data_IF_895777050253
#
_entry.id   IF_895777050253
#
_cell.length_a   1.000
_cell.length_b   1.000
_cell.length_c   1.000
_cell.angle_alpha   90.00
_cell.angle_beta   90.00
_cell.angle_gamma   90.00
#
_symmetry.space_group_name_H-M   'P 1'
#
loop_
_entity.id
_entity.type
_entity.pdbx_description
1 polymer ?
#
# COMPACT_ATOMS: atom_id res chain seq x y z
N UNK A 1 54.98 -53.04 -68.72
CA UNK A 1 55.88 -53.32 -67.86
C UNK A 1 55.71 -51.69 -67.09
N UNK A 2 55.01 -51.20 -65.71
CA UNK A 2 55.81 -50.78 -64.53
C UNK A 2 54.31 -50.53 -63.53
N UNK A 3 54.02 -51.03 -63.23
CA UNK A 3 52.96 -51.09 -61.86
C UNK A 3 53.54 -49.88 -60.92
N UNK A 4 52.84 -48.87 -61.39
CA UNK A 4 52.96 -47.19 -60.03
C UNK A 4 52.01 -47.91 -58.95
N UNK A 5 52.77 -48.11 -57.68
CA UNK A 5 52.08 -48.73 -56.40
C UNK A 5 52.09 -47.28 -56.17
N UNK A 6 50.42 -46.76 -56.10
CA UNK A 6 49.83 -45.85 -54.98
C UNK A 6 50.51 -46.25 -53.77
N UNK A 7 51.33 -45.56 -52.85
CA UNK A 7 51.08 -45.48 -51.53
C UNK A 7 50.40 -44.55 -50.28
N UNK A 8 49.22 -44.91 -50.93
CA UNK A 8 48.43 -43.68 -49.20
C UNK A 8 48.48 -44.34 -48.16
N UNK A 9 48.58 -43.80 -47.39
CA UNK A 9 49.29 -43.96 -46.08
C UNK A 9 47.86 -44.22 -44.90
N UNK A 10 47.79 -45.82 -44.98
CA UNK A 10 46.55 -46.17 -44.20
C UNK A 10 46.55 -45.70 -42.52
N UNK A 11 46.09 -44.47 -42.16
CA UNK A 11 46.03 -44.00 -40.88
C UNK A 11 44.94 -44.82 -40.06
N UNK A 12 45.57 -46.01 -39.27
CA UNK A 12 44.24 -46.60 -37.94
C UNK A 12 44.03 -45.40 -36.74
N UNK A 13 43.24 -44.64 -36.47
CA UNK A 13 42.52 -44.14 -35.86
C UNK A 13 42.32 -44.67 -34.36
N UNK A 14 43.10 -44.46 -33.37
CA UNK A 14 42.54 -45.19 -32.01
C UNK A 14 42.36 -44.08 -30.78
N UNK A 15 41.58 -44.53 -30.33
CA UNK A 15 40.80 -43.33 -28.88
C UNK A 15 42.14 -43.25 -28.37
N UNK A 16 41.72 -41.58 -27.99
CA UNK A 16 42.90 -40.56 -27.48
C UNK A 16 43.49 -40.93 -25.68
N UNK A 17 44.01 -41.97 -25.69
CA UNK A 17 44.19 -41.69 -24.55
C UNK A 17 45.76 -42.38 -23.57
N UNK A 18 46.82 -41.96 -23.81
CA UNK A 18 48.32 -42.41 -23.53
C UNK A 18 49.08 -43.11 -24.76
N UNK A 19 49.42 -42.35 -25.87
CA UNK A 19 50.63 -42.28 -26.58
C UNK A 19 50.57 -40.61 -26.86
N UNK A 20 52.46 -40.74 -27.07
CA UNK A 20 52.90 -39.65 -27.26
C UNK A 20 53.38 -39.04 -28.64
N UNK A 21 53.26 -40.32 -29.29
CA UNK A 21 53.65 -40.74 -30.98
C UNK A 21 53.02 -41.30 -32.19
N UNK A 22 52.97 -41.27 -33.29
CA UNK A 22 51.89 -41.84 -34.25
C UNK A 22 52.37 -42.76 -34.62
N UNK A 23 51.64 -43.98 -35.25
CA UNK A 23 52.36 -44.98 -36.09
C UNK A 23 52.27 -44.88 -36.99
N UNK A 24 52.98 -45.40 -37.94
CA UNK A 24 52.94 -45.26 -39.32
C UNK A 24 52.92 -46.80 -39.99
N UNK A 25 51.78 -46.93 -40.47
CA UNK A 25 52.29 -49.18 -41.18
C UNK A 25 52.72 -48.56 -42.48
N UNK A 26 53.13 -47.63 -43.31
CA UNK A 26 54.31 -47.57 -44.05
C UNK A 26 54.99 -48.35 -44.27
N UNK A 27 56.07 -49.20 -44.40
CA UNK A 27 56.90 -49.78 -44.87
C UNK A 27 57.94 -48.91 -44.90
N UNK A 28 59.35 -49.02 -43.47
CA UNK A 28 60.24 -48.62 -44.38
C UNK A 28 61.48 -49.29 -44.28
N UNK A 29 62.75 -49.31 -44.90
CA UNK A 29 63.80 -50.55 -44.81
C UNK A 29 64.47 -49.86 -43.75
N UNK A 30 65.06 -50.89 -42.84
CA UNK A 30 65.80 -50.58 -41.46
C UNK A 30 66.96 -51.87 -42.16
N UNK A 31 68.24 -51.14 -41.83
CA UNK A 31 69.47 -52.67 -42.11
C UNK A 31 70.11 -52.60 -40.68
N UNK A 32 69.86 -54.10 -41.13
CA UNK A 32 70.78 -54.50 -39.24
C UNK A 32 71.85 -55.33 -39.86
N UNK A 33 73.17 -55.18 -39.79
CA UNK A 33 74.05 -56.13 -39.98
C UNK A 33 73.93 -56.33 -41.38
N UNK A 34 73.97 -55.11 -41.79
CA UNK A 34 73.85 -55.71 -43.89
C UNK A 34 72.83 -55.73 -44.30
N UNK A 35 72.02 -56.92 -42.99
CA UNK A 35 70.51 -56.80 -43.85
C UNK A 35 69.66 -56.10 -44.31
N UNK A 36 69.01 -55.99 -45.08
CA UNK A 36 67.98 -55.03 -45.55
C UNK A 36 66.41 -55.90 -44.70
N UNK A 37 65.63 -55.12 -43.80
CA UNK A 37 64.48 -55.35 -43.37
C UNK A 37 63.52 -54.53 -44.04
N UNK A 38 62.40 -54.87 -43.70
CA UNK A 38 61.00 -53.95 -44.26
C UNK A 38 60.06 -53.64 -42.48
N UNK A 39 60.20 -52.58 -42.22
CA UNK A 39 58.88 -52.62 -40.91
C UNK A 39 57.63 -52.54 -41.31
N UNK A 40 57.42 -53.26 -40.41
CA UNK A 40 55.49 -53.80 -40.05
C UNK A 40 55.10 -52.32 -39.30
N UNK A 41 55.20 -51.88 -38.78
CA UNK A 41 54.50 -50.30 -38.03
C UNK A 41 55.70 -49.88 -37.41
N UNK A 42 56.25 -48.44 -37.32
CA UNK A 42 56.98 -47.73 -37.08
C UNK A 42 56.62 -46.35 -36.35
N UNK A 43 57.37 -45.52 -34.88
CA UNK A 43 57.23 -44.31 -35.05
C UNK A 43 58.47 -43.76 -34.37
N UNK A 44 58.24 -42.39 -33.86
CA UNK A 44 59.91 -41.74 -33.79
C UNK A 44 60.32 -42.47 -32.63
N UNK A 45 59.81 -43.20 -32.06
CA UNK A 45 60.61 -43.84 -30.77
C UNK A 45 61.05 -45.34 -31.26
N UNK A 46 60.15 -46.06 -31.76
CA UNK A 46 60.54 -47.61 -31.89
C UNK A 46 60.54 -48.03 -33.44
N UNK A 47 60.66 -49.30 -33.75
CA UNK A 47 59.99 -49.89 -35.06
C UNK A 47 60.19 -51.50 -35.02
N UNK A 48 59.04 -52.04 -35.85
CA UNK A 48 58.59 -53.35 -35.82
C UNK A 48 59.11 -53.88 -36.91
N UNK A 49 59.67 -55.17 -37.56
CA UNK A 49 60.63 -55.58 -38.45
C UNK A 49 59.58 -57.18 -38.18
N UNK A 50 59.25 -57.82 -39.16
CA UNK A 50 59.14 -58.97 -39.37
C UNK A 50 60.48 -60.03 -40.35
N UNK A 51 60.48 -61.10 -40.35
CA UNK A 51 61.33 -61.95 -41.02
C UNK A 51 62.82 -61.90 -40.50
N UNK A 52 62.90 -61.50 -39.19
CA UNK A 52 64.08 -61.59 -38.74
C UNK A 52 64.82 -62.91 -38.22
N UNK A 53 65.64 -63.70 -38.87
CA UNK A 53 66.55 -64.83 -38.13
C UNK A 53 67.86 -64.72 -37.34
N UNK A 54 67.93 -63.85 -36.77
CA UNK A 54 69.32 -63.85 -36.14
C UNK A 54 69.09 -64.06 -34.32
N UNK A 55 70.20 -63.97 -33.95
CA UNK A 55 70.26 -64.26 -32.24
C UNK A 55 70.21 -62.98 -32.26
N UNK A 56 69.59 -61.95 -32.03
CA UNK A 56 69.91 -61.25 -30.90
C UNK A 56 68.65 -61.10 -29.51
N UNK A 57 69.35 -60.65 -28.61
CA UNK A 57 68.26 -60.66 -27.15
C UNK A 57 67.60 -59.40 -27.01
N UNK A 58 66.85 -59.50 -26.30
CA UNK A 58 66.02 -58.87 -25.12
C UNK A 58 66.95 -57.73 -24.44
N UNK A 59 66.98 -56.44 -24.86
CA UNK A 59 67.64 -55.50 -24.09
C UNK A 59 69.38 -55.50 -24.83
N UNK A 60 69.30 -56.17 -26.16
CA UNK A 60 71.12 -56.14 -26.71
C UNK A 60 70.02 -54.43 -27.05
N UNK A 61 72.19 -53.83 -27.40
CA UNK A 61 71.98 -52.48 -28.21
C UNK A 61 72.73 -52.80 -28.98
N UNK A 62 72.28 -52.66 -30.57
CA UNK A 62 72.46 -52.58 -32.10
C UNK A 62 72.66 -51.29 -32.76
N UNK A 63 73.53 -51.18 -33.89
CA UNK A 63 73.43 -50.13 -34.65
C UNK A 63 72.61 -50.56 -35.79
N UNK A 64 71.23 -49.83 -36.00
CA UNK A 64 70.57 -49.85 -37.11
C UNK A 64 70.46 -48.53 -37.94
N UNK A 65 70.64 -48.71 -39.10
CA UNK A 65 70.87 -47.83 -40.29
C UNK A 65 69.24 -48.09 -40.65
N UNK A 66 68.27 -46.64 -40.42
CA UNK A 66 67.11 -46.68 -41.13
C UNK A 66 67.08 -45.73 -42.00
N UNK A 67 66.86 -46.59 -43.41
CA UNK A 67 66.47 -45.87 -44.90
C UNK A 67 65.52 -46.04 -45.19
N UNK A 68 65.64 -44.40 -45.64
CA UNK A 68 64.23 -43.36 -46.13
C UNK A 68 64.37 -43.19 -47.55
N UNK A 69 64.00 -43.49 -48.11
CA UNK A 69 63.42 -42.79 -49.83
C UNK A 69 61.93 -42.44 -50.00
N UNK A 70 62.42 -41.23 -49.89
CA UNK A 70 60.82 -40.22 -50.48
C UNK A 70 60.73 -39.58 -51.27
N UNK A 71 60.45 -39.54 -52.19
CA UNK A 71 60.32 -38.89 -53.73
C UNK A 71 61.47 -38.58 -54.08
N UNK A 72 62.53 -39.59 -53.97
CA UNK A 72 63.83 -39.85 -54.65
C UNK A 72 64.77 -38.88 -53.91
N UNK A 73 64.86 -38.46 -52.72
CA UNK A 73 65.66 -38.22 -51.62
C UNK A 73 65.63 -39.64 -50.66
N UNK A 74 67.02 -40.40 -50.66
CA UNK A 74 67.61 -41.16 -49.71
C UNK A 74 68.06 -40.60 -48.62
N UNK A 75 66.96 -40.96 -47.17
CA UNK A 75 68.36 -40.59 -45.93
C UNK A 75 68.73 -41.51 -45.45
N UNK A 76 69.25 -41.66 -45.10
CA UNK A 76 70.08 -43.01 -44.01
C UNK A 76 70.62 -42.47 -42.72
N UNK A 77 69.54 -42.85 -41.63
CA UNK A 77 70.15 -42.51 -40.16
C UNK A 77 70.58 -43.66 -39.37
N UNK A 78 71.69 -43.72 -39.23
CA UNK A 78 71.97 -44.08 -38.20
C UNK A 78 71.54 -44.31 -37.07
N UNK A 79 71.39 -45.30 -36.51
CA UNK A 79 70.62 -44.91 -35.48
C UNK A 79 71.16 -46.08 -33.91
N UNK A 80 71.92 -45.91 -32.53
CA UNK A 80 71.72 -47.02 -31.36
C UNK A 80 70.28 -47.74 -31.37
N UNK A 81 69.85 -49.10 -31.42
CA UNK A 81 68.56 -49.43 -30.86
C UNK A 81 68.83 -50.30 -30.02
N UNK A 82 68.00 -50.41 -28.82
CA UNK A 82 67.64 -51.75 -27.61
C UNK A 82 66.27 -52.08 -27.89
N UNK A 83 66.97 -53.93 -28.46
CA UNK A 83 65.94 -54.78 -28.85
C UNK A 83 64.81 -55.14 -27.69
N UNK A 84 63.39 -54.77 -27.61
CA UNK A 84 62.58 -54.44 -26.82
C UNK A 84 61.86 -55.82 -26.40
N UNK A 85 61.72 -56.69 -27.66
CA UNK A 85 60.76 -58.03 -28.04
C UNK A 85 61.72 -58.82 -29.03
N UNK A 86 62.16 -60.06 -28.75
CA UNK A 86 62.40 -60.61 -30.27
C UNK A 86 60.97 -62.31 -30.06
N UNK A 87 61.05 -62.71 -31.15
CA UNK A 87 59.89 -63.50 -31.31
C UNK A 87 60.00 -64.35 -32.52
N UNK A 88 61.38 -65.97 -32.26
CA UNK A 88 61.72 -66.85 -33.41
C UNK A 88 60.66 -67.31 -34.11
N UNK A 89 59.56 -67.41 -33.48
CA UNK A 89 58.57 -68.59 -34.28
C UNK A 89 57.38 -67.80 -35.06
N UNK A 90 57.85 -66.53 -35.25
CA UNK A 90 57.20 -65.57 -36.37
C UNK A 90 58.14 -64.66 -36.76
N UNK A 91 59.29 -64.65 -36.74
CA UNK A 91 60.77 -63.56 -37.04
C UNK A 91 60.08 -62.22 -36.71
N UNK A 92 59.40 -61.87 -35.55
CA UNK A 92 59.22 -60.86 -35.11
C UNK A 92 60.53 -59.81 -34.26
N UNK A 93 60.98 -58.51 -34.81
CA UNK A 93 61.64 -58.19 -33.74
C UNK A 93 61.67 -56.42 -33.43
N UNK A 94 60.95 -56.48 -32.29
CA UNK A 94 60.52 -54.53 -31.57
C UNK A 94 61.99 -54.29 -31.16
N UNK A 95 61.94 -52.93 -31.86
CA UNK A 95 63.68 -52.48 -31.49
C UNK A 95 62.94 -51.14 -31.18
N UNK A 96 63.50 -50.41 -29.74
CA UNK A 96 64.09 -48.83 -29.50
C UNK A 96 65.09 -47.95 -29.70
N UNK A 97 64.57 -46.96 -30.29
CA UNK A 97 65.95 -46.13 -30.77
C UNK A 97 66.75 -45.43 -29.50
N UNK A 98 67.28 -45.60 -28.84
CA UNK A 98 68.19 -44.91 -27.48
C UNK A 98 69.26 -44.14 -28.31
N UNK A 99 69.24 -44.07 -29.19
CA UNK A 99 70.77 -42.67 -29.80
C UNK A 99 70.14 -41.22 -29.38
N UNK A 100 71.42 -40.75 -28.22
CA UNK A 100 71.29 -39.41 -27.56
C UNK A 100 70.94 -37.94 -28.86
N UNK A 101 71.33 -38.62 -30.19
CA UNK A 101 72.02 -37.31 -31.61
C UNK A 101 70.33 -36.88 -31.44
N UNK A 102 70.53 -35.75 -31.16
CA UNK A 102 69.25 -34.63 -31.21
C UNK A 102 68.86 -34.02 -32.89
N UNK A 103 69.83 -34.53 -33.43
CA UNK A 103 69.90 -34.02 -34.37
C UNK A 103 68.62 -35.55 -35.89
N UNK A 104 69.33 -36.37 -35.46
CA UNK A 104 68.53 -37.23 -35.80
C UNK A 104 66.94 -37.73 -35.72
N UNK A 105 66.98 -37.26 -34.48
CA UNK A 105 65.83 -37.70 -33.65
C UNK A 105 64.56 -36.43 -34.28
N UNK A 106 65.32 -35.05 -34.28
CA UNK A 106 64.53 -33.66 -35.41
C UNK A 106 63.91 -34.44 -36.31
N UNK A 107 64.92 -34.69 -37.01
CA UNK A 107 64.68 -35.63 -38.46
C UNK A 107 63.62 -36.37 -38.71
N UNK A 108 63.37 -37.11 -38.15
CA UNK A 108 62.44 -37.79 -37.55
C UNK A 108 60.88 -37.67 -36.98
N UNK A 109 61.16 -36.30 -36.50
CA UNK A 109 59.94 -35.97 -35.79
C UNK A 109 59.30 -35.35 -36.87
N UNK A 110 60.36 -34.45 -37.69
CA UNK A 110 59.74 -33.70 -38.87
C UNK A 110 58.91 -34.52 -40.06
N UNK A 111 59.94 -35.59 -40.14
CA UNK A 111 59.49 -36.99 -41.09
C UNK A 111 57.74 -37.26 -40.92
N UNK A 112 58.28 -37.37 -39.48
CA UNK A 112 56.67 -37.91 -38.70
C UNK A 112 55.28 -36.98 -39.15
N UNK A 113 55.72 -35.74 -38.84
CA UNK A 113 54.90 -34.39 -39.04
C UNK A 113 54.47 -34.35 -40.36
N UNK A 114 55.04 -34.18 -41.21
CA UNK A 114 54.76 -33.73 -42.54
C UNK A 114 54.46 -35.42 -43.17
N UNK A 115 54.57 -36.73 -42.61
CA UNK A 115 53.64 -37.77 -43.27
C UNK A 115 52.13 -37.23 -43.00
N UNK A 116 51.66 -37.25 -41.88
CA UNK A 116 50.51 -37.25 -41.20
C UNK A 116 50.18 -35.59 -41.61
N UNK A 117 50.64 -34.48 -41.90
CA UNK A 117 49.73 -33.66 -42.42
C UNK A 117 49.82 -33.16 -44.21
N UNK A 118 50.15 -34.30 -44.70
CA UNK A 118 50.25 -34.61 -46.34
C UNK A 118 50.69 -33.08 -47.22
N UNK A 119 51.69 -32.56 -46.72
CA UNK A 119 52.05 -31.53 -47.21
C UNK A 119 53.08 -31.88 -48.11
N UNK A 120 52.77 -32.58 -49.14
CA UNK A 120 54.25 -32.28 -50.42
C UNK A 120 53.88 -30.82 -50.84
N UNK A 121 56.01 -30.41 -50.94
CA UNK A 121 56.52 -29.98 -52.41
C UNK A 121 57.55 -29.12 -51.70
N UNK A 122 58.49 -29.35 -52.62
CA UNK A 122 60.08 -28.62 -52.86
C UNK A 122 60.94 -28.39 -52.21
N UNK A 123 62.10 -28.22 -53.12
CA UNK A 123 63.37 -28.98 -52.68
C UNK A 123 63.70 -27.44 -52.37
N UNK A 124 63.48 -26.30 -51.97
CA UNK A 124 63.92 -25.43 -51.29
C UNK A 124 64.18 -25.38 -49.72
N UNK A 125 63.67 -25.70 -48.87
CA UNK A 125 63.92 -24.78 -47.55
C UNK A 125 64.32 -26.51 -46.90
N UNK A 126 65.42 -27.61 -47.22
CA UNK A 126 66.05 -28.68 -46.61
C UNK A 126 67.38 -27.64 -46.04
N UNK A 127 67.77 -27.24 -46.47
CA UNK A 127 69.07 -25.94 -46.43
C UNK A 127 69.04 -24.85 -45.34
N UNK A 128 67.80 -24.44 -45.17
CA UNK A 128 67.82 -23.44 -44.61
C UNK A 128 67.15 -23.73 -42.89
N UNK A 129 66.94 -24.95 -42.43
CA UNK A 129 66.76 -25.34 -40.81
C UNK A 129 67.68 -25.97 -40.28
N UNK A 130 69.27 -26.42 -40.64
CA UNK A 130 70.11 -26.86 -40.31
C UNK A 130 71.06 -25.88 -38.66
N UNK A 131 70.70 -24.82 -39.21
CA UNK A 131 71.87 -23.90 -37.94
C UNK A 131 70.87 -23.00 -37.05
N UNK A 132 69.62 -23.42 -36.81
CA UNK A 132 69.16 -22.82 -35.22
C UNK A 132 69.28 -23.65 -34.24
N UNK A 133 70.16 -23.29 -33.40
CA UNK A 133 70.33 -23.57 -32.14
C UNK A 133 68.76 -24.30 -31.45
N UNK A 134 68.25 -25.64 -31.40
CA UNK A 134 67.05 -26.24 -30.85
C UNK A 134 67.45 -25.84 -29.41
N UNK A 135 66.82 -25.11 -28.61
CA UNK A 135 66.33 -25.22 -27.20
C UNK A 135 65.58 -26.23 -26.46
N UNK A 136 65.62 -26.78 -25.14
CA UNK A 136 64.96 -27.50 -25.04
C UNK A 136 63.35 -27.73 -24.78
N UNK A 137 63.07 -26.63 -24.25
CA UNK A 137 61.79 -25.76 -24.29
C UNK A 137 60.77 -26.53 -25.53
N UNK A 138 61.48 -26.19 -26.62
CA UNK A 138 60.51 -26.69 -28.09
C UNK A 138 59.89 -27.82 -28.05
N UNK A 139 60.11 -28.92 -27.23
CA UNK A 139 59.94 -30.18 -27.54
C UNK A 139 58.85 -30.39 -26.17
N UNK A 140 58.93 -29.28 -25.07
CA UNK A 140 58.04 -29.61 -23.69
C UNK A 140 57.03 -28.80 -24.22
N UNK A 141 57.15 -27.51 -25.14
CA UNK A 141 55.11 -26.74 -24.95
C UNK A 141 54.88 -27.33 -26.51
N UNK A 142 55.08 -28.61 -26.98
CA UNK A 142 54.69 -29.04 -28.41
C UNK A 142 53.62 -30.16 -27.75
N UNK A 143 54.12 -30.90 -26.67
CA UNK A 143 53.25 -31.63 -26.32
C UNK A 143 53.01 -32.06 -24.58
N UNK A 144 52.51 -30.95 -24.09
CA UNK A 144 51.97 -31.06 -22.73
C UNK A 144 50.52 -31.76 -22.92
N UNK A 145 50.68 -32.68 -22.65
CA UNK A 145 49.54 -33.43 -21.83
C UNK A 145 48.48 -32.61 -20.85
N UNK A 146 47.29 -32.19 -20.88
CA UNK A 146 46.69 -31.71 -19.40
C UNK A 146 47.25 -32.66 -18.22
N UNK A 147 47.67 -31.81 -17.65
CA UNK A 147 48.31 -32.53 -15.96
C UNK A 147 46.95 -32.27 -15.42
N UNK A 148 45.86 -33.32 -15.00
CA UNK A 148 45.14 -33.28 -14.42
C UNK A 148 45.25 -32.80 -12.74
N UNK A 149 45.42 -31.58 -12.37
CA UNK A 149 45.42 -31.61 -10.47
C UNK A 149 44.47 -32.30 -10.22
N UNK A 150 44.31 -33.44 -8.73
CA UNK A 150 43.63 -33.79 -8.33
C UNK A 150 43.18 -32.69 -7.14
N UNK A 151 41.53 -32.24 -7.65
CA UNK A 151 40.74 -31.47 -6.35
C UNK A 151 40.59 -30.22 -5.72
N UNK A 152 40.06 -29.54 -5.90
CA UNK A 152 38.80 -29.47 -5.15
C UNK A 152 37.29 -29.04 -6.10
N UNK A 153 36.94 -29.39 -6.76
CA UNK A 153 35.50 -29.08 -7.54
C UNK A 153 34.32 -28.41 -6.52
N UNK A 154 34.59 -28.88 -5.43
CA UNK A 154 32.95 -28.82 -4.92
C UNK A 154 33.25 -27.43 -3.81
N UNK A 155 34.59 -27.12 -3.53
CA UNK A 155 34.35 -25.55 -4.00
C UNK A 155 33.88 -24.48 -4.47
N UNK A 156 33.97 -24.59 -5.92
CA UNK A 156 34.07 -24.01 -7.04
C UNK A 156 32.28 -23.59 -7.26
N UNK A 157 31.88 -24.91 -7.13
CA UNK A 157 30.24 -25.28 -7.26
C UNK A 157 29.61 -24.41 -5.59
N UNK A 158 30.02 -24.87 -4.68
CA UNK A 158 29.88 -23.71 -3.58
C UNK A 158 29.40 -22.48 -3.73
N UNK A 159 30.75 -21.44 -4.21
CA UNK A 159 30.14 -20.37 -4.70
C UNK A 159 29.41 -20.02 -5.48
N UNK A 160 29.27 -20.65 -7.20
CA UNK A 160 28.38 -20.86 -7.23
C UNK A 160 26.65 -20.51 -7.18
N UNK A 161 26.87 -21.82 -6.42
CA UNK A 161 25.03 -21.81 -5.64
C UNK A 161 25.20 -20.80 -4.17
N UNK A 162 26.06 -20.28 -3.71
CA UNK A 162 26.17 -19.53 -2.39
C UNK A 162 25.96 -18.11 -3.47
N UNK A 163 25.81 -17.58 -4.96
CA UNK A 163 26.12 -16.63 -5.20
C UNK A 163 24.08 -16.38 -5.97
N UNK A 164 23.97 -17.79 -6.41
CA UNK A 164 22.98 -17.61 -6.55
C UNK A 164 21.46 -17.81 -5.35
N UNK A 165 22.21 -18.43 -4.48
CA UNK A 165 21.20 -18.17 -3.61
C UNK A 165 20.94 -16.65 -2.64
N UNK A 166 22.19 -15.75 -2.81
CA UNK A 166 22.18 -14.68 -2.22
C UNK A 166 21.11 -14.09 -3.53
N UNK A 167 21.15 -13.91 -4.81
CA UNK A 167 20.48 -13.11 -5.90
C UNK A 167 19.27 -13.48 -5.04
N UNK A 168 18.97 -15.17 -4.75
CA UNK A 168 17.53 -15.21 -5.19
C UNK A 168 16.72 -14.68 -3.87
N UNK A 169 17.58 -14.69 -2.31
CA UNK A 169 17.68 -13.58 -1.33
C UNK A 169 17.15 -12.25 -1.40
N UNK A 170 17.96 -11.61 -2.47
CA UNK A 170 17.89 -9.86 -2.55
C UNK A 170 16.60 -9.78 -3.11
N UNK A 171 16.42 -10.85 -4.51
CA UNK A 171 15.43 -10.44 -5.17
C UNK A 171 14.34 -11.12 -4.80
N UNK A 172 13.96 -11.72 -3.76
CA UNK A 172 12.73 -11.87 -2.88
C UNK A 172 12.81 -10.76 -1.76
N UNK A 173 13.42 -9.92 -1.44
CA UNK A 173 13.67 -8.88 -0.28
C UNK A 173 13.03 -7.76 -1.27
N UNK A 174 13.70 -7.86 -2.89
CA UNK A 174 13.15 -6.34 -3.32
C UNK A 174 11.64 -6.71 -3.96
N UNK A 175 11.19 -7.92 -4.14
CA UNK A 175 9.70 -8.64 -4.19
C UNK A 175 8.90 -8.16 -2.85
N UNK A 176 9.18 -8.92 -2.00
CA UNK A 176 8.36 -8.44 -0.66
C UNK A 176 8.48 -6.77 -0.56
N UNK A 177 9.30 -5.90 -0.71
CA UNK A 177 9.11 -4.80 -0.44
C UNK A 177 8.22 -4.46 -1.92
N UNK A 178 8.11 -4.76 -2.93
CA UNK A 178 7.27 -3.96 -3.73
C UNK A 178 6.07 -4.70 -3.46
N UNK A 179 5.24 -5.87 -3.16
CA UNK A 179 4.56 -6.43 -2.56
C UNK A 179 3.59 -5.45 -1.48
N UNK A 180 4.82 -5.39 -0.68
CA UNK A 180 4.01 -4.67 0.50
C UNK A 180 3.38 -3.44 0.35
N UNK A 181 4.43 -2.96 -0.44
CA UNK A 181 3.67 -1.36 -0.63
C UNK A 181 2.62 -0.97 -1.69
N UNK A 182 2.52 -2.02 -2.82
CA UNK A 182 1.33 -2.42 -3.58
C UNK A 182 0.02 -2.64 -2.91
N UNK A 183 0.54 -3.40 -1.50
CA UNK A 183 -0.94 -3.99 -1.13
C UNK A 183 -1.47 -3.09 0.51
N UNK A 184 -0.75 -2.29 1.01
CA UNK A 184 -0.64 -1.31 2.01
C UNK A 184 -0.41 0.00 1.84
N UNK A 185 -1.57 0.95 2.07
CA UNK A 185 -1.42 2.38 2.21
C UNK A 185 -0.85 2.52 3.45
N UNK A 186 0.36 2.81 3.71
CA UNK A 186 1.07 3.18 4.94
C UNK A 186 0.95 5.00 5.05
N UNK A 187 0.46 5.37 5.96
CA UNK A 187 0.25 7.12 6.38
C UNK A 187 0.64 6.77 7.65
N UNK A 188 1.80 8.03 8.07
CA UNK A 188 2.15 8.58 9.72
C UNK A 188 1.32 9.62 9.84
N UNK A 189 0.22 10.10 8.65
CA UNK A 189 -0.51 11.50 9.24
C UNK A 189 -1.66 10.97 9.42
N UNK A 190 -1.89 10.00 10.54
CA UNK A 190 -3.76 9.90 11.02
C UNK A 190 -3.04 9.92 12.79
N UNK A 191 -4.08 10.38 13.27
CA UNK A 191 -4.59 10.92 14.67
C UNK A 191 -6.16 10.38 15.13
N UNK A 192 -5.98 10.40 16.55
CA UNK A 192 -7.30 10.12 16.75
C UNK A 192 -8.34 11.57 17.53
N UNK A 193 -9.33 11.09 16.60
CA UNK A 193 -10.11 12.66 16.54
C UNK A 193 -11.33 11.65 17.22
N UNK A 194 -12.21 12.64 18.25
CA UNK A 194 -13.51 12.20 18.77
C UNK A 194 -14.82 12.91 17.54
N UNK A 195 -15.73 12.23 17.49
CA UNK A 195 -16.63 12.89 16.55
C UNK A 195 -17.19 14.26 16.95
N UNK A 196 -16.91 15.28 16.23
CA UNK A 196 -17.05 16.55 16.26
C UNK A 196 -18.03 16.56 15.27
N UNK A 197 -19.23 17.77 15.96
CA UNK A 197 -20.44 17.76 14.97
C UNK A 197 -20.85 19.09 15.08
N UNK A 198 -20.79 19.81 14.23
CA UNK A 198 -21.43 21.07 13.80
C UNK A 198 -22.51 21.74 14.30
N UNK A 199 -23.00 22.12 15.04
CA UNK A 199 -24.29 22.49 15.19
C UNK A 199 -24.85 23.93 15.29
N UNK A 200 -25.63 23.77 14.11
CA UNK A 200 -26.82 24.74 13.14
C UNK A 200 -27.98 24.88 13.81
N UNK A 201 -28.57 26.26 13.52
CA UNK A 201 -29.71 26.61 14.13
C UNK A 201 -31.01 25.78 13.44
N UNK A 202 -32.13 25.23 13.69
CA UNK A 202 -33.34 24.65 12.38
C UNK A 202 -34.08 26.00 11.81
N UNK A 203 -33.43 27.10 12.08
CA UNK A 203 -34.04 28.48 10.71
C UNK A 203 -33.20 29.48 11.75
N UNK A 204 -33.16 30.45 10.02
CA UNK A 204 -32.49 31.17 10.02
C UNK A 204 -33.14 32.56 11.00
N UNK A 205 -31.54 33.21 11.25
CA UNK A 205 -31.95 34.17 12.66
C UNK A 205 -30.90 34.98 12.55
N UNK A 206 -30.47 36.11 13.79
CA UNK A 206 -30.59 36.64 14.88
C UNK A 206 -29.89 35.66 15.90
N UNK A 207 -28.42 35.37 16.08
CA UNK A 207 -28.11 34.26 17.41
C UNK A 207 -28.03 35.29 18.72
N UNK A 208 -29.16 35.57 19.62
CA UNK A 208 -29.73 36.53 20.31
C UNK A 208 -28.88 36.04 21.71
N UNK A 209 -28.76 34.96 22.25
CA UNK A 209 -27.87 34.39 23.42
C UNK A 209 -27.22 33.31 23.13
N UNK A 210 -25.70 33.17 23.82
CA UNK A 210 -25.08 32.02 23.79
C UNK A 210 -24.61 31.54 25.25
N UNK A 211 -25.15 30.59 25.55
CA UNK A 211 -25.07 30.16 27.06
C UNK A 211 -24.13 29.41 27.78
N UNK A 212 -22.79 28.53 26.71
CA UNK A 212 -21.97 28.29 26.36
C UNK A 212 -20.50 29.04 26.27
N UNK A 213 -19.45 28.56 26.81
CA UNK A 213 -18.64 28.98 26.50
C UNK A 213 -17.34 27.65 25.81
N UNK A 214 -16.13 28.39 25.05
CA UNK A 214 -15.19 27.26 24.61
C UNK A 214 -14.81 26.47 25.72
N UNK A 215 -14.48 25.33 25.20
CA UNK A 215 -13.64 24.76 26.25
C UNK A 215 -14.39 24.44 27.91
N UNK A 216 -15.65 24.38 27.27
CA UNK A 216 -16.78 24.11 28.24
C UNK A 216 -17.22 22.69 28.37
N UNK A 217 -17.76 21.70 29.65
CA UNK A 217 -18.45 20.67 29.22
C UNK A 217 -20.10 20.91 29.51
N UNK A 218 -20.65 19.84 28.37
CA UNK A 218 -22.09 20.38 28.38
C UNK A 218 -22.89 18.99 28.02
N UNK A 219 -23.76 19.18 29.22
CA UNK A 219 -24.65 17.45 29.16
C UNK A 219 -25.91 17.63 27.89
N UNK A 220 -25.91 16.09 27.92
CA UNK A 220 -27.42 16.39 26.77
C UNK A 220 -28.96 16.69 27.24
N UNK A 221 -29.21 17.45 26.69
CA UNK A 221 -30.59 18.73 26.83
C UNK A 221 -30.14 19.88 27.72
N UNK A 222 -28.99 20.37 27.81
CA UNK A 222 -28.51 21.85 28.12
C UNK A 222 -28.24 22.66 26.93
N UNK A 223 -29.21 23.90 27.20
CA UNK A 223 -29.20 24.82 26.32
C UNK A 223 -27.93 25.35 25.87
N UNK A 224 -27.72 25.54 24.46
CA UNK A 224 -26.20 25.88 23.79
C UNK A 224 -26.47 27.09 23.57
N UNK A 225 -27.19 27.74 22.40
CA UNK A 225 -28.05 28.75 21.71
C UNK A 225 -28.89 29.31 21.49
N UNK A 226 -29.88 30.77 21.75
CA UNK A 226 -30.98 30.87 21.25
C UNK A 226 -30.70 32.01 20.06
N UNK A 227 -31.74 31.64 18.59
CA UNK A 227 -32.02 32.15 17.77
C UNK A 227 -32.94 32.84 18.20
N UNK A 228 -32.95 34.19 17.53
CA UNK A 228 -34.26 35.26 17.35
C UNK A 228 -34.32 36.07 16.36
N UNK A 229 -35.50 36.15 15.64
CA UNK A 229 -36.10 37.06 14.52
C UNK A 229 -36.16 38.55 14.91
N UNK A 230 -35.89 39.35 14.70
CA UNK A 230 -36.22 40.64 14.90
C UNK A 230 -37.97 40.88 14.77
N UNK A 231 -37.87 40.25 13.94
CA UNK A 231 -39.86 40.33 13.69
C UNK A 231 -40.72 39.81 14.92
N UNK A 232 -40.39 38.40 15.43
CA UNK A 232 -40.71 37.91 16.54
C UNK A 232 -40.49 38.25 18.01
N UNK A 233 -39.72 39.08 18.67
CA UNK A 233 -39.36 39.83 19.42
C UNK A 233 -40.81 41.07 19.86
N UNK A 234 -40.58 41.48 18.30
CA UNK A 234 -41.74 42.49 18.63
C UNK A 234 -42.96 41.97 18.46
N UNK A 235 -43.16 40.75 17.82
CA UNK A 235 -44.53 40.06 18.46
C UNK A 235 -44.85 39.75 19.68
N UNK A 236 -44.16 39.38 20.08
CA UNK A 236 -43.88 39.10 21.51
C UNK A 236 -44.19 39.97 22.58
N UNK A 237 -43.81 41.14 21.96
CA UNK A 237 -44.19 42.40 23.01
C UNK A 237 -44.97 42.69 22.74
N UNK A 238 -45.60 42.98 21.25
CA UNK A 238 -46.69 43.91 21.03
C UNK A 238 -47.99 42.44 21.29
N UNK A 239 -47.87 41.60 21.63
CA UNK A 239 -48.90 40.31 22.00
C UNK A 239 -49.07 40.56 23.98
N UNK A 240 -47.66 40.45 24.24
CA UNK A 240 -47.90 41.20 25.77
C UNK A 240 -48.70 42.97 25.89
N UNK A 241 -48.35 43.24 25.30
CA UNK A 241 -48.63 45.15 25.30
C UNK A 241 -50.28 44.80 25.55
N UNK A 242 -50.80 43.84 24.33
CA UNK A 242 -52.62 43.74 23.95
C UNK A 242 -52.97 43.51 25.35
N UNK A 243 -52.38 42.22 25.87
CA UNK A 243 -52.80 41.94 26.97
C UNK A 243 -52.95 43.10 27.92
N UNK A 244 -51.82 43.47 28.32
CA UNK A 244 -51.82 44.44 29.16
C UNK A 244 -52.88 45.42 28.80
N UNK A 245 -53.34 46.09 27.93
CA UNK A 245 -54.15 47.09 27.86
C UNK A 245 -55.51 46.33 27.86
N UNK A 246 -56.10 44.82 27.63
CA UNK A 246 -57.28 44.43 27.65
C UNK A 246 -57.17 44.10 29.19
N UNK A 247 -56.51 44.02 29.47
CA UNK A 247 -56.51 43.94 31.39
C UNK A 247 -57.22 45.19 31.79
N UNK A 248 -56.06 46.15 31.62
CA UNK A 248 -56.43 47.45 31.93
C UNK A 248 -58.06 48.11 31.75
N UNK A 249 -58.06 47.56 30.34
CA UNK A 249 -59.55 47.86 30.26
C UNK A 249 -60.95 47.40 30.65
N UNK A 250 -60.03 45.97 31.21
CA UNK A 250 -61.18 45.25 31.81
C UNK A 250 -61.56 45.46 33.34
N UNK A 251 -60.27 46.06 33.39
CA UNK A 251 -60.56 46.59 35.16
C UNK A 251 -61.16 47.83 34.90
N UNK A 252 -61.03 48.67 34.12
CA UNK A 252 -61.98 49.68 34.35
C UNK A 252 -63.49 49.57 33.71
N UNK A 253 -63.51 48.63 32.96
CA UNK A 253 -65.25 48.16 32.60
C UNK A 253 -65.96 47.97 34.28
N UNK A 254 -64.82 47.04 35.07
CA UNK A 254 -65.43 46.07 36.25
C UNK A 254 -65.32 47.11 37.24
N UNK A 255 -64.75 48.34 37.24
CA UNK A 255 -65.27 49.24 38.68
C UNK A 255 -66.13 50.45 37.72
N UNK A 256 -66.53 50.48 36.53
CA UNK A 256 -67.82 50.88 36.29
C UNK A 256 -69.40 50.04 36.28
N UNK A 257 -68.88 48.81 35.99
CA UNK A 257 -69.91 48.00 36.72
C UNK A 257 -70.38 47.88 38.09
N UNK A 258 -68.87 47.44 38.95
CA UNK A 258 -69.19 47.95 40.34
C UNK A 258 -69.80 49.26 40.85
N UNK A 259 -69.62 50.36 39.90
CA UNK A 259 -70.20 52.01 40.51
C UNK A 259 -71.58 52.01 40.02
N UNK A 260 -71.79 51.26 38.77
CA UNK A 260 -73.22 51.19 38.47
C UNK A 260 -74.12 50.43 39.03
N UNK A 261 -73.46 49.13 39.23
CA UNK A 261 -74.47 48.60 40.15
C UNK A 261 -73.75 48.39 41.42
N UNK A 262 -74.10 49.23 41.96
CA UNK A 262 -74.03 49.62 43.15
C UNK A 262 -75.54 48.77 43.35
N UNK A 263 -75.36 47.68 43.56
CA UNK A 263 -76.42 46.70 44.23
C UNK A 263 -77.42 47.18 45.23
N UNK A 264 -77.01 48.25 46.39
CA UNK A 264 -77.42 48.85 46.80
C UNK A 264 -78.35 49.48 46.08
N UNK A 265 -78.77 50.38 45.22
CA UNK A 265 -79.12 51.13 44.44
C UNK A 265 -80.14 50.58 43.68
N UNK A 266 -80.03 49.59 42.86
CA UNK A 266 -80.82 48.34 42.27
C UNK A 266 -81.41 47.99 43.06
N UNK A 267 -81.26 47.45 44.10
CA UNK A 267 -81.99 46.81 45.30
C UNK A 267 -83.16 47.30 45.97
N UNK A 268 -82.75 48.61 45.97
CA UNK A 268 -83.23 49.95 46.70
C UNK A 268 -84.17 50.47 45.89
N UNK A 269 -84.52 50.59 44.88
CA UNK A 269 -85.38 50.86 43.54
C UNK A 269 -86.29 49.32 43.38
N UNK A 270 -85.87 48.51 43.74
CA UNK A 270 -86.59 47.33 43.69
C UNK A 270 -87.43 47.14 44.96
N UNK A 271 -87.18 47.51 45.84
CA UNK A 271 -87.52 47.75 47.60
C UNK A 271 -88.97 48.83 47.02
N UNK A 272 -88.02 49.96 46.77
CA UNK A 272 -89.37 50.93 46.78
C UNK A 272 -90.85 50.48 45.83
N UNK A 273 -90.14 49.99 44.78
CA UNK A 273 -91.24 49.63 43.90
C UNK A 273 -91.96 48.70 44.63
N UNK A 274 -91.56 47.51 45.06
CA UNK A 274 -92.37 46.31 45.87
C UNK A 274 -93.38 46.98 46.49
N UNK A 275 -92.42 48.15 47.51
CA UNK A 275 -93.73 48.96 48.62
C UNK A 275 -94.33 49.50 47.85
N UNK A 276 -94.64 50.50 46.22
CA UNK A 276 -95.12 51.03 45.82
C UNK A 276 -96.69 50.39 45.06
N UNK A 277 -96.26 49.12 44.57
CA UNK A 277 -97.07 48.22 44.52
C UNK A 277 -98.13 47.78 45.66
N UNK A 278 -97.62 47.97 46.44
CA UNK A 278 -98.73 47.66 47.98
C UNK A 278 -99.46 48.43 48.05
N UNK A 279 -99.12 49.61 47.95
CA UNK A 279 -99.76 51.43 48.31
C UNK A 279 -100.67 51.23 46.92
N UNK A 280 -100.70 50.77 45.72
CA UNK A 280 -101.21 51.05 44.77
C UNK A 280 -102.49 50.03 44.76
N UNK A 281 -102.65 48.92 45.03
CA UNK A 281 -103.79 47.75 46.02
C UNK A 281 -104.16 49.01 46.42
N UNK A 282 -104.11 49.60 47.44
CA UNK A 282 -104.45 50.21 48.41
C UNK A 282 -105.41 51.45 47.98
N UNK A 283 -104.92 51.71 46.35
CA UNK A 283 -105.32 52.66 45.62
C UNK A 283 -104.68 54.36 46.16
N UNK A 284 -103.71 54.13 46.88
CA UNK A 284 -103.03 55.03 47.38
C UNK A 284 -101.35 55.77 46.81
N UNK A 285 -101.69 55.28 45.32
CA UNK A 285 -100.41 55.75 44.14
C UNK A 285 -101.20 55.49 43.02
N UNK A 286 -100.88 55.76 41.81
CA UNK A 286 -100.94 55.93 40.50
C UNK A 286 -100.68 55.12 39.90
N UNK A 287 -101.43 54.20 38.58
CA UNK A 287 -100.03 53.55 38.22
C UNK A 287 -99.10 54.22 37.02
N UNK A 288 -99.55 55.50 36.53
CA UNK A 288 -97.76 55.90 36.02
C UNK A 288 -96.82 56.16 36.48
N UNK A 289 -96.79 56.41 38.09
CA UNK A 289 -95.91 56.35 39.35
C UNK A 289 -94.87 54.98 39.08
N UNK A 290 -95.91 53.70 39.20
CA UNK A 290 -95.17 52.66 38.94
C UNK A 290 -94.64 51.85 37.72
N UNK A 291 -95.35 53.01 36.79
CA UNK A 291 -94.81 52.75 35.17
C UNK A 291 -93.18 53.40 35.39
N UNK A 292 -93.31 54.52 35.80
CA UNK A 292 -91.82 55.23 35.60
C UNK A 292 -91.26 54.94 36.46
N UNK A 293 -90.64 54.12 37.30
CA UNK A 293 -90.12 53.40 38.20
C UNK A 293 -89.84 51.80 37.86
N UNK A 294 -90.57 51.12 37.04
CA UNK A 294 -90.47 49.94 36.11
C UNK A 294 -89.50 50.46 35.51
N UNK A 295 -89.54 51.40 34.27
CA UNK A 295 -88.97 52.07 32.97
C UNK A 295 -87.53 52.34 33.35
N UNK A 296 -87.53 52.78 34.84
CA UNK A 296 -86.08 53.19 35.43
C UNK A 296 -85.18 51.75 35.96
N UNK A 297 -85.92 50.91 36.11
CA UNK A 297 -85.19 49.46 36.87
C UNK A 297 -85.27 49.31 35.49
N UNK A 298 -85.51 48.91 34.57
CA UNK A 298 -85.62 48.26 33.54
C UNK A 298 -84.06 49.05 32.58
N UNK A 299 -84.40 50.10 32.73
CA UNK A 299 -83.45 50.81 31.93
C UNK A 299 -81.34 50.68 32.57
N UNK A 300 -81.78 50.32 33.94
CA UNK A 300 -80.24 49.84 34.65
C UNK A 300 -80.11 48.70 34.41
N UNK A 301 -81.26 47.71 34.59
CA UNK A 301 -80.71 46.24 34.15
C UNK A 301 -80.44 46.10 32.84
N UNK A 302 -80.89 46.96 31.73
CA UNK A 302 -80.09 46.55 30.68
C UNK A 302 -79.10 47.01 30.07
N UNK A 303 -78.56 48.27 30.83
CA UNK A 303 -77.13 49.09 31.16
C UNK A 303 -76.14 47.86 31.36
N UNK A 304 -76.82 47.39 32.95
CA UNK A 304 -75.86 46.33 33.60
C UNK A 304 -75.84 45.03 32.90
N UNK A 305 -76.76 44.45 32.21
CA UNK A 305 -76.65 43.35 31.03
C UNK A 305 -75.68 43.41 29.84
N UNK A 306 -75.63 44.93 29.75
CA UNK A 306 -75.14 45.01 28.40
C UNK A 306 -72.80 45.17 28.79
N UNK A 307 -72.99 46.11 29.81
CA UNK A 307 -71.42 46.03 30.71
C UNK A 307 -70.91 44.84 30.55
N UNK A 308 -72.03 44.12 31.32
CA UNK A 308 -71.46 42.60 31.66
C UNK A 308 -71.04 41.62 30.76
N UNK A 309 -71.74 42.02 29.25
CA UNK A 309 -71.73 41.36 27.84
C UNK A 309 -70.44 41.71 27.28
N UNK A 310 -70.06 43.16 27.80
CA UNK A 310 -68.91 43.77 27.19
C UNK A 310 -67.57 43.14 27.91
N UNK A 311 -67.86 43.04 29.30
CA UNK A 311 -66.68 42.93 30.35
C UNK A 311 -66.14 40.91 29.98
N UNK A 312 -67.50 40.02 29.77
CA UNK A 312 -67.47 38.85 29.25
C UNK A 312 -66.81 38.99 27.49
N UNK A 313 -66.87 39.63 26.53
CA UNK A 313 -66.10 39.91 25.41
C UNK A 313 -64.25 40.32 25.65
N UNK A 314 -64.62 41.20 26.67
CA UNK A 314 -62.88 41.62 26.63
C UNK A 314 -62.12 40.34 27.60
N UNK A 315 -62.63 39.67 28.50
CA UNK A 315 -62.45 38.49 28.55
C UNK A 315 -61.81 37.17 27.89
N UNK A 316 -62.76 37.06 27.20
CA UNK A 316 -62.41 36.33 26.14
C UNK A 316 -61.53 36.72 25.07
N UNK A 317 -61.25 37.33 24.86
CA UNK A 317 -60.48 38.51 23.95
C UNK A 317 -58.83 37.95 24.53
N UNK A 318 -58.42 38.18 26.27
CA UNK A 318 -57.68 38.17 26.75
C UNK A 318 -57.27 36.72 26.56
N UNK A 319 -58.36 35.93 26.76
CA UNK A 319 -57.88 34.57 26.96
C UNK A 319 -57.73 33.97 25.29
N UNK A 320 -58.14 34.53 24.10
CA UNK A 320 -57.47 33.96 23.21
C UNK A 320 -55.86 34.71 22.95
N UNK A 321 -55.45 35.93 23.64
CA UNK A 321 -54.65 36.79 23.12
C UNK A 321 -53.58 35.79 24.08
N UNK A 322 -53.79 35.25 25.00
CA UNK A 322 -52.74 34.65 26.28
C UNK A 322 -52.27 33.23 25.12
N UNK A 323 -53.48 32.59 24.60
CA UNK A 323 -52.99 31.27 24.19
C UNK A 323 -52.34 31.62 23.26
N UNK A 324 -52.57 32.58 22.12
CA UNK A 324 -51.45 33.17 20.86
C UNK A 324 -49.97 33.59 21.64
N UNK A 325 -50.15 33.57 22.49
CA UNK A 325 -48.93 34.54 23.85
C UNK A 325 -48.05 33.29 24.13
N UNK A 326 -48.95 32.23 24.92
CA UNK A 326 -48.35 30.89 25.15
C UNK A 326 -47.91 29.96 23.57
N UNK A 327 -48.37 29.73 22.57
CA UNK A 327 -47.69 29.32 21.64
C UNK A 327 -46.92 30.33 20.46
N UNK A 328 -46.63 31.05 20.76
CA UNK A 328 -45.11 31.86 20.30
C UNK A 328 -44.52 31.87 21.47
N UNK A 329 -44.57 31.68 22.92
CA UNK A 329 -43.13 31.45 23.75
C UNK A 329 -42.65 29.73 23.87
N UNK A 330 -43.42 28.69 23.40
CA UNK A 330 -43.44 27.56 23.10
C UNK A 330 -42.34 28.07 21.90
N UNK A 331 -43.02 28.10 20.56
CA UNK A 331 -42.09 28.20 19.47
C UNK A 331 -40.97 29.05 19.66
N UNK A 332 -40.20 30.51 20.65
CA UNK A 332 -39.25 30.48 20.77
C UNK A 332 -38.45 29.67 21.76
N UNK A 333 -39.32 28.44 22.75
CA UNK A 333 -38.16 27.67 23.25
C UNK A 333 -37.94 26.36 22.11
N UNK A 334 -38.78 26.46 21.33
CA UNK A 334 -37.56 25.23 20.11
C UNK A 334 -36.91 26.29 19.08
N UNK A 335 -36.70 27.55 19.27
CA UNK A 335 -35.38 28.24 18.84
C UNK A 335 -34.26 28.63 19.66
N UNK A 336 -34.12 27.54 20.80
CA UNK A 336 -33.47 27.31 21.90
C UNK A 336 -32.61 26.60 21.63
N UNK A 337 -32.15 26.16 21.03
CA UNK A 337 -30.82 24.95 20.11
C UNK A 337 -30.20 24.14 21.49
N UNK A 338 -30.24 22.99 21.47
CA UNK A 338 -30.21 21.76 23.13
C UNK A 338 -28.93 20.99 22.53
N UNK A 339 -28.03 21.02 23.36
CA UNK A 339 -26.81 19.81 23.10
C UNK A 339 -27.68 18.15 22.37
N UNK A 340 -27.52 17.19 21.94
CA UNK A 340 -28.18 16.43 21.69
C UNK A 340 -27.76 15.23 22.33
N UNK A 341 -26.58 15.00 22.96
CA UNK A 341 -25.37 14.33 23.71
C UNK A 341 -24.71 14.81 24.48
N UNK A 342 -23.94 14.46 25.74
CA UNK A 342 -22.87 14.87 26.33
C UNK A 342 -21.35 15.17 25.60
N UNK A 343 -21.29 16.41 25.20
CA UNK A 343 -20.02 16.94 24.86
C UNK A 343 -19.40 17.80 25.24
N UNK A 344 -18.39 18.01 24.90
CA UNK A 344 -16.79 19.24 25.09
C UNK A 344 -17.48 20.53 23.92
N UNK A 345 -17.23 21.40 24.50
CA UNK A 345 -17.49 23.21 23.01
C UNK A 345 -15.81 22.94 22.88
N UNK A 346 -15.80 22.53 21.88
CA UNK A 346 -14.86 22.83 20.64
C UNK A 346 -14.56 24.13 20.60
N UNK A 347 -15.39 24.70 19.73
CA UNK A 347 -15.13 26.11 19.67
C UNK A 347 -16.67 27.09 19.31
N UNK A 348 -16.66 28.00 19.38
CA UNK A 348 -18.09 28.61 19.10
C UNK A 348 -17.72 29.53 18.08
N UNK A 349 -17.83 29.09 17.00
CA UNK A 349 -17.67 30.11 15.72
C UNK A 349 -18.62 31.43 15.22
N UNK A 350 -19.71 31.73 16.10
CA UNK A 350 -20.58 32.59 15.93
C UNK A 350 -20.58 33.39 17.05
N UNK A 351 -21.08 34.28 17.45
CA UNK A 351 -21.08 35.74 18.69
C UNK A 351 -22.84 36.56 18.25
N UNK A 352 -22.86 36.92 19.82
CA UNK A 352 -24.67 37.12 20.01
C UNK A 352 -24.34 38.50 18.69
N UNK A 353 -25.66 38.81 18.56
CA UNK A 353 -26.22 39.50 17.04
C UNK A 353 -25.51 39.33 15.97
N UNK A 354 -25.17 38.20 15.78
CA UNK A 354 -24.56 37.76 14.20
C UNK A 354 -26.08 37.41 13.72
N UNK A 355 -26.08 36.90 12.27
CA UNK A 355 -26.87 36.15 11.49
C UNK A 355 -26.19 34.82 11.24
N UNK A 356 -27.13 33.89 11.67
CA UNK A 356 -26.61 32.67 11.35
C UNK A 356 -28.09 31.49 10.65
N UNK A 357 -27.80 31.10 9.86
CA UNK A 357 -28.94 30.36 8.66
C UNK A 357 -28.33 28.59 9.00
N UNK A 358 -29.18 27.62 8.47
CA UNK A 358 -29.07 26.49 8.84
C UNK A 358 -27.68 25.64 8.31
N UNK A 359 -26.84 26.30 7.54
CA UNK A 359 -25.94 26.38 7.17
C UNK A 359 -24.56 27.02 7.90
N UNK A 360 -25.01 27.37 9.10
CA UNK A 360 -23.78 28.37 9.13
C UNK A 360 -23.76 27.85 10.96
N UNK A 361 -22.57 27.19 11.03
CA UNK A 361 -22.22 26.13 13.00
C UNK A 361 -22.72 27.53 13.36
N UNK A 362 -23.30 27.79 14.60
CA UNK A 362 -22.82 28.46 15.77
C UNK A 362 -21.58 27.67 16.92
N UNK A 363 -22.16 26.18 17.18
CA UNK A 363 -21.25 25.75 17.70
C UNK A 363 -20.66 24.49 17.25
N UNK A 364 -19.79 24.25 17.72
CA UNK A 364 -19.05 22.94 17.48
C UNK A 364 -18.74 21.94 18.50
N UNK A 365 -19.61 20.90 18.91
CA UNK A 365 -19.45 20.27 19.98
C UNK A 365 -18.14 18.98 19.47
N UNK A 366 -17.91 18.20 20.33
CA UNK A 366 -17.06 17.20 20.33
C UNK A 366 -17.58 16.29 21.47
N UNK A 367 -17.71 15.56 20.95
CA UNK A 367 -18.59 13.98 21.76
C UNK A 367 -17.49 13.36 22.62
N UNK A 368 -17.90 13.27 24.00
CA UNK A 368 -16.93 12.84 24.85
C UNK A 368 -17.23 11.53 24.76
N UNK A 369 -18.43 11.05 24.64
CA UNK A 369 -18.72 9.01 24.89
C UNK A 369 -18.75 8.61 23.33
N UNK A 370 -18.53 9.59 22.20
CA UNK A 370 -18.96 8.73 21.25
C UNK A 370 -17.25 8.11 20.75
N UNK A 371 -17.43 6.68 19.84
CA UNK A 371 -16.43 6.21 20.16
C UNK A 371 -15.14 7.09 19.40
N UNK A 372 -14.20 6.95 20.01
CA UNK A 372 -12.95 8.05 18.90
C UNK A 372 -12.95 6.72 17.61
N UNK A 373 -12.60 7.68 16.76
CA UNK A 373 -12.30 7.29 15.69
C UNK A 373 -10.65 7.76 15.21
N UNK A 374 -9.92 6.90 13.92
CA UNK A 374 -8.73 7.30 13.51
C UNK A 374 -9.53 8.18 12.22
N UNK A 375 -8.95 9.36 12.29
CA UNK A 375 -8.24 10.18 11.01
C UNK A 375 -7.05 10.06 10.78
N UNK A 376 -6.97 9.05 9.52
CA UNK A 376 -5.72 9.41 8.88
C UNK A 376 -5.81 10.25 7.03
N UNK A 377 -4.83 11.14 6.99
CA UNK A 377 -4.80 12.17 5.92
C UNK A 377 -3.89 11.48 4.79
N UNK A 378 -4.82 11.74 3.57
CA UNK A 378 -4.37 10.56 2.47
C UNK A 378 -4.82 11.60 1.16
N UNK A 379 -3.60 11.10 0.01
CA UNK A 379 -4.18 12.36 -0.99
C UNK A 379 -5.14 11.74 -1.91
N UNK A 380 -5.59 12.39 -2.50
CA UNK A 380 -7.28 12.36 -3.60
C UNK A 380 -6.87 10.68 -4.09
N UNK A 381 -5.75 10.51 -4.78
CA UNK A 381 -5.48 9.62 -5.50
C UNK A 381 -5.53 8.36 -4.72
N UNK A 382 -4.56 8.25 -3.63
CA UNK A 382 -4.40 7.11 -2.98
C UNK A 382 -5.85 6.89 -1.94
N UNK A 383 -6.97 8.09 -1.98
CA UNK A 383 -8.25 7.37 -1.79
C UNK A 383 -8.96 7.02 -2.58
N UNK A 384 -8.92 7.15 -3.84
CA UNK A 384 -9.51 5.77 -4.92
C UNK A 384 -8.99 4.52 -4.83
N UNK A 385 -7.78 4.33 -4.26
CA UNK A 385 -7.57 3.18 -4.05
C UNK A 385 -8.03 2.65 -3.06
N UNK A 386 -8.85 3.11 -2.37
CA UNK A 386 -9.42 2.51 -0.88
C UNK A 386 -10.98 1.98 -1.50
N UNK A 387 -11.60 1.02 -0.49
CA UNK A 387 -12.63 0.36 -0.82
C UNK A 387 -13.12 0.92 0.95
N UNK A 388 -14.23 0.97 1.26
CA UNK A 388 -15.68 0.66 2.51
C UNK A 388 -15.36 -0.37 2.84
N UNK A 389 -15.12 -0.68 4.43
CA UNK A 389 -14.65 -1.68 4.75
C UNK A 389 -13.34 -2.49 4.65
N UNK A 390 -12.67 -1.66 3.94
CA UNK A 390 -10.82 -1.95 4.04
C UNK A 390 -10.26 -2.34 5.53
N UNK A 391 -9.18 -3.46 6.05
CA UNK A 391 -8.89 -3.30 7.24
C UNK A 391 -7.57 -2.55 7.37
N UNK A 392 -7.77 -1.85 8.23
CA UNK A 392 -6.62 -0.95 8.68
C UNK A 392 -5.68 -1.62 9.98
N UNK A 393 -4.53 -1.94 9.59
CA UNK A 393 -3.69 -1.98 11.06
C UNK A 393 -3.15 -0.50 11.61
N UNK A 394 -3.70 0.08 13.12
CA UNK A 394 -3.68 1.28 13.88
C UNK A 394 -2.50 0.96 14.95
N UNK A 395 -1.28 1.58 14.50
CA UNK A 395 -0.20 1.62 15.58
C UNK A 395 -0.08 2.52 16.46
N UNK A 396 -0.10 2.91 17.51
CA UNK A 396 0.02 3.77 18.48
C UNK A 396 1.34 3.87 19.21
N UNK A 397 2.66 4.78 18.94
CA UNK A 397 3.47 4.49 19.41
C UNK A 397 4.24 4.99 20.49
N UNK A 398 3.05 6.15 21.32
CA UNK A 398 3.06 6.18 22.54
C UNK A 398 2.78 5.11 23.20
N UNK A 399 2.00 4.40 23.36
CA UNK A 399 1.21 3.17 23.91
C UNK A 399 1.49 1.69 23.48
N UNK A 400 3.08 2.10 22.76
CA UNK A 400 3.09 0.70 22.09
C UNK A 400 2.13 0.10 21.66
N UNK A 401 1.42 0.39 21.23
CA UNK A 401 -0.63 -0.26 20.86
C UNK A 401 -0.61 -0.82 19.49
N UNK A 402 -1.03 -2.43 19.25
CA UNK A 402 -1.30 -2.71 18.02
C UNK A 402 -2.97 -3.30 18.01
N UNK A 403 -3.48 -2.59 16.90
CA UNK A 403 -4.80 -3.03 16.79
C UNK A 403 -5.37 -2.79 15.49
N UNK A 404 -6.60 -3.88 14.91
CA UNK A 404 -7.52 -3.63 13.84
C UNK A 404 -8.58 -2.41 14.00
N UNK A 405 -8.84 -1.97 12.96
CA UNK A 405 -9.60 -1.16 12.59
C UNK A 405 -10.70 -1.06 11.06
N UNK A 406 -11.42 -0.96 11.02
CA UNK A 406 -12.08 -0.72 9.57
C UNK A 406 -12.23 0.48 9.23
N UNK A 407 -12.24 1.12 7.48
CA UNK A 407 -12.49 1.99 6.96
C UNK A 407 -14.14 2.45 6.67
N UNK A 408 -14.55 2.76 7.77
CA UNK A 408 -16.18 3.72 7.17
C UNK A 408 -16.37 4.46 6.69
N UNK A 409 -15.47 5.63 6.53
CA UNK A 409 -16.12 6.79 5.48
C UNK A 409 -14.34 7.40 4.99
N UNK A 410 -14.69 8.22 3.78
CA UNK A 410 -13.75 8.84 2.86
C UNK A 410 -14.52 10.26 3.31
N UNK A 411 -14.05 11.23 4.24
CA UNK A 411 -14.47 12.83 3.27
C UNK A 411 -13.57 13.38 2.76
N UNK A 412 -13.67 14.29 1.44
CA UNK A 412 -13.62 15.65 1.18
C UNK A 412 -13.04 16.69 2.01
N UNK A 413 -12.28 16.59 2.83
CA UNK A 413 -11.97 17.67 3.74
C UNK A 413 -11.24 19.02 2.79
N UNK A 414 -11.97 20.16 2.13
CA UNK A 414 -11.11 21.08 1.62
C UNK A 414 -10.05 21.92 3.05
N UNK A 415 -8.52 21.22 2.91
CA UNK A 415 -7.96 22.04 3.85
C UNK A 415 -7.62 22.89 3.04
N UNK A 416 -7.43 24.34 3.45
CA UNK A 416 -6.62 25.91 3.40
C UNK A 416 -5.63 24.96 2.68
N UNK A 417 -4.73 24.46 3.22
CA UNK A 417 -3.35 24.47 2.94
C UNK A 417 -3.23 23.11 1.88
N UNK A 418 -4.09 22.27 1.03
CA UNK A 418 -3.87 21.49 -0.25
C UNK A 418 -5.30 21.23 -0.91
N UNK A 419 -5.56 21.61 -1.46
CA UNK A 419 -6.41 20.74 -2.24
C UNK A 419 -6.60 19.59 -2.55
N UNK A 420 -5.93 19.33 -2.47
CA UNK A 420 -5.96 17.42 -2.98
C UNK A 420 -5.58 16.27 -1.63
N UNK A 421 -5.91 16.70 -0.60
CA UNK A 421 -5.98 15.60 0.65
C UNK A 421 -7.57 15.38 0.34
N UNK A 422 -7.61 14.03 1.37
CA UNK A 422 -8.84 13.30 1.60
C UNK A 422 -8.83 12.92 2.47
N UNK A 423 -9.53 12.58 4.12
CA UNK A 423 -9.20 11.83 5.32
C UNK A 423 -10.39 10.79 5.25
N UNK A 424 -9.43 9.35 5.27
CA UNK A 424 -9.75 8.35 5.80
C UNK A 424 -10.45 8.08 7.13
N UNK A 425 -11.59 7.93 7.16
CA UNK A 425 -12.24 7.48 9.01
C UNK A 425 -12.49 6.00 8.93
N UNK A 426 -11.54 5.95 10.37
CA UNK A 426 -11.29 4.18 10.81
C UNK A 426 -11.88 4.18 11.93
N UNK A 427 -12.92 3.23 12.05
CA UNK A 427 -13.10 2.50 13.38
C UNK A 427 -12.02 1.36 13.80
N UNK A 428 -12.03 1.72 15.41
CA UNK A 428 -10.64 0.52 16.04
C UNK A 428 -11.94 -0.55 16.20
N UNK A 429 -11.65 -1.60 16.21
CA UNK A 429 -12.30 -2.85 16.18
C UNK A 429 -12.36 -2.65 17.76
N UNK A 430 -11.54 -2.81 18.28
CA UNK A 430 -11.46 -2.44 20.08
C UNK A 430 -12.16 -0.73 20.32
N UNK A 431 -12.94 -0.16 20.44
CA UNK A 431 -12.64 1.59 20.79
C UNK A 431 -12.60 1.84 22.05
N UNK A 432 -12.62 0.88 23.24
CA UNK A 432 -11.84 1.26 24.67
C UNK A 432 -10.67 1.00 24.94
N UNK A 433 -9.86 0.72 23.89
CA UNK A 433 -8.27 0.73 24.05
C UNK A 433 -7.99 2.22 24.02
N UNK A 434 -8.49 3.09 22.81
CA UNK A 434 -8.01 4.33 22.50
C UNK A 434 -9.08 5.72 23.21
N UNK A 435 -9.98 5.15 24.35
CA UNK A 435 -11.17 6.25 25.48
C UNK A 435 -10.16 6.87 25.84
N UNK A 436 -8.83 6.96 26.43
CA UNK A 436 -8.07 7.04 27.57
C UNK A 436 -7.02 8.29 26.63
N UNK A 437 -7.04 7.93 25.41
CA UNK A 437 -5.79 8.32 24.88
C UNK A 437 -6.07 9.50 24.22
N UNK A 438 -5.13 10.71 24.38
CA UNK A 438 -5.30 11.76 23.80
C UNK A 438 -6.07 12.14 22.78
N UNK A 439 -6.82 13.33 22.14
CA UNK A 439 -6.98 13.30 20.63
C UNK A 439 -4.97 14.20 20.31
N UNK A 440 -5.40 14.06 18.92
CA UNK A 440 -4.14 14.54 18.54
C UNK A 440 -2.95 13.92 18.20
N UNK A 441 -3.02 12.52 19.16
CA UNK A 441 -2.02 11.80 19.21
C UNK A 441 -1.74 10.78 18.03
N UNK A 442 -0.29 10.90 17.50
CA UNK A 442 -0.38 10.75 16.13
C UNK A 442 -0.56 9.05 15.95
N UNK A 443 -0.78 8.62 14.99
CA UNK A 443 -0.38 7.23 14.48
C UNK A 443 0.04 6.66 13.31
N UNK A 444 0.59 5.73 13.21
CA UNK A 444 1.04 5.28 12.36
C UNK A 444 -0.23 3.94 11.83
N UNK A 445 -0.48 3.91 10.64
CA UNK A 445 -1.25 3.41 10.04
C UNK A 445 -1.05 3.06 8.39
N UNK A 446 -1.22 1.25 8.34
CA UNK A 446 -1.50 0.82 7.23
C UNK A 446 -2.95 0.30 6.74
N UNK A 447 -3.26 0.70 5.77
CA UNK A 447 -4.89 0.41 5.07
C UNK A 447 -4.46 -0.39 3.77
N UNK A 448 -5.28 -1.65 3.81
CA UNK A 448 -5.43 -2.76 2.58
C UNK A 448 -5.85 -1.90 1.20
N UNK A 449 -4.95 -1.63 0.18
CA UNK A 449 -5.54 -1.48 -0.68
C UNK A 449 -6.48 -2.41 -1.69
N UNK A 450 -7.59 -1.76 -2.51
CA UNK A 450 -8.30 -2.66 -3.05
C UNK A 450 -7.61 -3.78 -3.82
N UNK A 451 -7.88 -4.68 -3.38
CA UNK A 451 -7.58 -6.01 -4.03
C UNK A 451 -8.22 -6.32 -5.72
N UNK A 452 -7.59 -5.71 -6.60
CA UNK A 452 -7.85 -6.72 -8.33
C UNK A 452 -7.75 -7.79 -8.43
N UNK A 453 -9.07 -7.87 -8.31
CA UNK A 453 -9.83 -9.91 -9.19
C UNK A 453 -10.90 -8.87 -10.01
#
# INVERSE_FOLDING_TARGET
MNYSIELQPNITYEPPDKRKFYRFINPLTVVINKQEFKTVDWSVEAFKITGYEGDLKVNDTIHADMDINFQGIRFILPREVKILRVDKGKGLLVAKYTDENPRNHSALISLSKRLVTGEYQSVGDIISHIDIPINDNYIQQTFQGRDNPESPEIKRISYVWGGVAAGIIVLYLMLSGIINNYFFLKTEFAAISGGTEAITPLSGGIVANIYIKEGEFVQKGQPLFRISSPNFEQELEYKRNEILKNQALLEEKQRTMASSASETTLSFMKAELAKKLLLYERQLVTEPEINRLKMEIYKQEGNLASLQAEIERIEKVIGITKKELEWLEAANERNTVKASFKAFVKEVPSFEGKFADEKTPVVVLKSISGEKQVKAYITKKEALELRLGAEAMIEIPSRNLKMRGKLIRLEEEQLVFSKDLAVAVICPEKPQLIEDIDEGTPIKLAITKRKWF
#
